data_IF_029670004940
#
_entry.id   IF_029670004940
#
_cell.length_a   1.000
_cell.length_b   1.000
_cell.length_c   1.000
_cell.angle_alpha   90.00
_cell.angle_beta   90.00
_cell.angle_gamma   90.00
#
_symmetry.space_group_name_H-M   'P 1'
#
loop_
_entity.id
_entity.type
_entity.pdbx_description
1 polymer ?
#
# COMPACT_ATOMS: atom_id res chain seq x y z
N UNK A 1 -9.36 -6.25 -8.74
CA UNK A 1 -8.11 -6.58 -8.39
C UNK A 1 -7.24 -6.01 -7.49
N UNK A 2 -6.19 -5.96 -7.05
CA UNK A 2 -5.17 -5.45 -6.15
C UNK A 2 -5.23 -3.74 -5.61
N UNK A 3 -5.88 -3.23 -7.74
CA UNK A 3 -5.65 -1.72 -7.15
C UNK A 3 -6.83 -1.37 -6.67
N UNK A 4 -7.99 -2.40 -6.50
CA UNK A 4 -9.20 -1.77 -5.97
C UNK A 4 -8.96 -1.68 -4.55
N UNK A 5 -8.60 -2.10 -3.65
CA UNK A 5 -8.05 -1.91 -2.63
C UNK A 5 -7.76 -0.42 -2.49
N UNK A 6 -6.85 0.01 -2.91
CA UNK A 6 -6.29 1.68 -2.97
C UNK A 6 -7.14 2.30 -3.37
N UNK A 7 -8.05 1.95 -4.57
CA UNK A 7 -9.03 3.13 -4.86
C UNK A 7 -10.18 3.41 -4.17
N UNK A 8 -11.14 2.08 -3.26
CA UNK A 8 -11.81 2.27 -3.11
C UNK A 8 -12.40 2.25 -1.46
N UNK A 9 -11.01 2.61 -0.93
CA UNK A 9 -10.42 2.44 0.88
C UNK A 9 -9.24 3.49 0.66
N UNK A 10 -8.68 3.99 0.04
CA UNK A 10 -7.99 5.14 0.26
C UNK A 10 -7.48 5.45 1.31
N UNK A 11 -8.24 6.50 1.94
CA UNK A 11 -8.60 7.13 3.04
C UNK A 11 -8.60 6.06 4.55
N UNK A 12 -8.78 4.90 4.71
CA UNK A 12 -8.43 4.24 5.77
C UNK A 12 -6.95 3.24 5.50
N UNK A 13 -6.88 3.24 4.36
CA UNK A 13 -5.69 2.47 4.24
C UNK A 13 -4.06 3.30 3.92
N UNK A 14 -4.67 4.70 3.92
CA UNK A 14 -3.49 5.11 3.98
C UNK A 14 -3.01 5.39 5.27
N UNK A 15 -3.27 5.30 6.16
CA UNK A 15 -2.69 5.15 7.48
C UNK A 15 -2.29 4.04 7.92
N UNK A 16 -2.77 2.97 7.32
CA UNK A 16 -1.93 1.51 7.39
C UNK A 16 -0.65 1.97 6.50
N UNK A 17 -0.74 2.19 5.35
CA UNK A 17 0.61 2.46 4.92
C UNK A 17 1.59 2.96 5.62
N UNK A 18 1.26 4.26 6.05
CA UNK A 18 2.13 4.59 6.90
C UNK A 18 2.73 3.78 7.65
N UNK A 19 1.77 2.90 8.53
CA UNK A 19 2.66 2.21 9.40
C UNK A 19 3.63 1.34 8.81
N UNK A 20 3.08 1.09 7.34
CA UNK A 20 3.88 -0.47 7.52
C UNK A 20 5.15 0.57 6.67
N UNK A 21 5.02 1.06 5.76
CA UNK A 21 6.43 2.30 5.43
C UNK A 21 6.51 3.34 6.01
N UNK A 22 7.09 3.49 7.20
CA UNK A 22 6.81 4.61 7.82
C UNK A 22 7.87 5.90 7.00
N UNK A 23 8.49 5.17 6.59
CA UNK A 23 9.35 6.82 5.31
C UNK A 23 8.81 6.86 4.56
N UNK A 24 7.39 6.56 4.16
CA UNK A 24 6.15 7.40 3.17
C UNK A 24 6.09 8.62 4.37
N UNK A 25 5.86 9.88 3.45
CA UNK A 25 5.71 11.08 4.76
C UNK A 25 3.80 11.18 3.88
N UNK A 26 2.82 11.87 4.74
CA UNK A 26 1.44 12.15 4.42
C UNK A 26 1.78 13.02 2.72
N UNK A 27 2.54 13.89 2.93
CA UNK A 27 2.67 14.11 1.24
C UNK A 27 2.60 13.52 -0.33
N UNK A 28 3.46 12.27 0.72
CA UNK A 28 4.12 11.59 -0.28
C UNK A 28 2.46 10.53 -0.81
N UNK A 29 1.75 10.29 0.15
CA UNK A 29 0.28 9.36 0.06
C UNK A 29 -0.49 10.54 -0.82
N UNK A 30 -0.57 11.40 -0.29
CA UNK A 30 -1.46 12.53 -0.75
C UNK A 30 -1.44 12.65 -2.15
N UNK A 31 0.10 12.65 -3.21
CA UNK A 31 0.38 12.88 -4.57
C UNK A 31 -0.01 11.59 -4.95
N UNK A 32 0.15 10.17 -3.91
CA UNK A 32 -0.17 9.67 -4.61
C UNK A 32 -1.52 8.59 -5.02
N UNK A 33 -2.82 9.58 -4.43
CA UNK A 33 -4.01 9.57 -4.00
C UNK A 33 -4.75 7.48 -4.42
N UNK A 34 -3.78 6.88 -3.78
CA UNK A 34 -4.85 5.98 -3.81
C UNK A 34 -3.88 4.94 -5.12
N UNK A 35 -3.17 5.31 -5.84
CA UNK A 35 -2.77 4.65 -7.11
C UNK A 35 -1.75 3.35 -6.99
N UNK A 36 -1.91 2.47 -6.97
CA UNK A 36 -0.63 1.58 -6.98
C UNK A 36 0.49 1.72 -7.19
N UNK A 37 0.64 2.26 -8.53
CA UNK A 37 1.96 2.15 -9.11
C UNK A 37 2.32 3.24 -8.73
N UNK A 38 1.58 4.92 -7.90
CA UNK A 38 2.72 5.85 -7.37
C UNK A 38 3.21 5.23 -6.44
N UNK A 39 2.33 4.51 -5.27
CA UNK A 39 3.07 4.12 -3.75
C UNK A 39 3.69 2.96 -4.54
N UNK A 40 4.15 2.35 -5.39
CA UNK A 40 4.72 1.44 -5.58
C UNK A 40 6.29 2.08 -5.77
N UNK A 41 5.95 3.31 -6.45
CA UNK A 41 7.45 4.57 -6.56
C UNK A 41 8.20 5.07 -5.57
N UNK A 42 7.44 5.67 -4.58
CA UNK A 42 7.47 6.13 -3.54
C UNK A 42 8.15 5.06 -2.40
N UNK A 43 8.04 3.91 -2.58
CA UNK A 43 8.67 3.01 -1.63
C UNK A 43 9.83 2.70 -2.45
N UNK A 44 9.70 2.50 -3.21
CA UNK A 44 11.45 2.62 -4.45
C UNK A 44 12.11 3.47 -3.42
N UNK A 45 11.50 4.83 -4.06
CA UNK A 45 12.36 6.21 -3.91
C UNK A 45 13.01 5.78 -2.16
N UNK A 46 11.62 6.44 -1.20
CA UNK A 46 11.87 6.18 -0.16
C UNK A 46 13.34 5.33 0.71
N UNK A 47 13.10 4.20 0.00
CA UNK A 47 14.03 3.29 0.85
C UNK A 47 14.61 2.82 -0.38
N UNK A 48 14.84 3.23 -1.27
CA UNK A 48 16.25 2.92 -2.01
C UNK A 48 16.28 1.09 -2.40
N UNK A 49 15.06 0.86 -2.61
CA UNK A 49 15.10 -1.16 -3.13
C UNK A 49 14.57 -1.11 -4.51
N UNK A 50 14.48 -1.88 -4.71
CA UNK A 50 14.53 -2.49 -6.57
C UNK A 50 13.04 -2.74 -6.95
N UNK A 51 12.67 -2.44 -7.88
CA UNK A 51 11.25 -2.79 -8.21
C UNK A 51 10.51 -3.76 -7.74
N UNK A 52 11.31 -5.04 -7.87
CA UNK A 52 11.07 -6.47 -7.50
C UNK A 52 10.79 -6.36 -6.04
N UNK A 53 11.48 -5.90 -5.47
CA UNK A 53 11.68 -6.06 -3.86
C UNK A 53 9.90 -5.24 -3.58
N UNK A 54 9.78 -3.82 -4.15
CA UNK A 54 8.68 -3.04 -3.19
C UNK A 54 7.57 -3.69 -3.79
N UNK A 55 7.29 -4.32 -4.95
CA UNK A 55 6.37 -5.14 -5.57
C UNK A 55 5.81 -6.06 -4.55
N UNK A 56 6.97 -6.82 -4.38
CA UNK A 56 6.56 -8.27 -3.14
C UNK A 56 6.06 -7.34 -2.28
N UNK A 57 6.89 -6.76 -1.56
CA UNK A 57 6.19 -5.74 -0.28
C UNK A 57 4.76 -5.23 -0.65
N UNK A 58 4.29 -4.66 -1.34
CA UNK A 58 2.69 -4.12 -1.74
C UNK A 58 2.25 -5.36 -1.81
N UNK A 59 2.43 -6.26 -2.60
CA UNK A 59 1.77 -7.07 -2.61
C UNK A 59 1.23 -7.93 -1.29
N UNK A 60 2.35 -7.97 -0.14
CA UNK A 60 2.09 -8.75 0.78
C UNK A 60 1.09 -7.81 1.67
N UNK A 61 0.92 -6.59 1.67
CA UNK A 61 0.23 -5.67 2.27
C UNK A 61 -1.04 -5.54 1.40
N UNK A 62 -1.06 -5.84 0.01
CA UNK A 62 -2.39 -6.03 -0.30
C UNK A 62 -2.98 -7.55 0.05
N UNK A 63 -2.45 -8.08 0.31
CA UNK A 63 -2.98 -9.91 0.23
C UNK A 63 -3.48 -9.42 1.80
N UNK A 64 -2.86 -8.88 2.55
CA UNK A 64 -3.30 -8.88 4.00
C UNK A 64 -4.45 -7.90 4.07
N UNK A 65 -4.77 -6.94 4.07
CA UNK A 65 -5.66 -5.69 4.01
C UNK A 65 -6.87 -5.98 2.80
N UNK A 66 -6.41 -6.63 2.18
CA UNK A 66 -7.56 -7.12 0.81
C UNK A 66 -8.61 -8.50 1.69
N UNK A 67 -8.13 -9.21 2.30
CA UNK A 67 -9.33 -10.17 2.73
C UNK A 67 -9.85 -10.34 3.67
N UNK A 68 -11.12 -10.55 3.09
CA UNK A 68 -12.21 -10.16 3.78
C UNK A 68 -12.14 -11.08 5.54
N UNK A 69 -12.86 -9.93 6.40
CA UNK A 69 -12.56 -10.48 7.62
C UNK A 69 -13.31 -11.58 8.11
N UNK A 70 -14.56 -12.36 7.17
CA UNK A 70 -15.31 -13.51 7.33
C UNK A 70 -14.45 -14.57 7.23
N UNK A 71 -13.52 -14.68 7.32
CA UNK A 71 -12.74 -15.59 6.58
C UNK A 71 -12.03 -16.13 8.09
N UNK A 72 -11.74 -15.17 8.99
CA UNK A 72 -11.32 -15.27 10.37
C UNK A 72 -12.87 -15.73 11.25
N UNK A 73 -13.85 -15.67 10.89
CA UNK A 73 -14.90 -15.75 11.27
C UNK A 73 -15.37 -17.38 11.00
N UNK A 74 -14.97 -17.87 10.50
CA UNK A 74 -15.57 -19.05 10.30
C UNK A 74 -15.17 -20.04 10.84
#
# INVERSE_FOLDING_TARGET
>A
MNQDIFDGNWKQLKGKVREQWGRLTDDDLDKAAGKRDQILGKIQERYGIAKDEAERQLKDFEEIHSRPPATAGR
#
